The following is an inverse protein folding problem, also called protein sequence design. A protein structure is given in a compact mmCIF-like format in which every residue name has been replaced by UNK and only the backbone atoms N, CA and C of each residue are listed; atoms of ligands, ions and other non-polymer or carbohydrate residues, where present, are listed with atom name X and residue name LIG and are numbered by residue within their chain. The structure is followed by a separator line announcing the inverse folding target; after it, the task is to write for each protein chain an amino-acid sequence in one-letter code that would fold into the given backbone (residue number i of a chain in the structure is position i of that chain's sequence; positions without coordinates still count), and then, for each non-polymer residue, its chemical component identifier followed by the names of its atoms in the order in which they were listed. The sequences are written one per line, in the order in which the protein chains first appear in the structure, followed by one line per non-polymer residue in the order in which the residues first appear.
data_IF_379613573690
#
_entry.id   IF_379613573690
#
_cell.length_a   1.000
_cell.length_b   1.000
_cell.length_c   1.000
_cell.angle_alpha   90.00
_cell.angle_beta   90.00
_cell.angle_gamma   90.00
#
_symmetry.space_group_name_H-M   'P 1'
#
loop_
_entity.id
_entity.type
_entity.pdbx_description
1 polymer ?
#
# COMPACT_ATOMS: atom_id res chain seq x y z
N UNK A 1 15.64 12.98 12.50
CA UNK A 1 15.06 13.40 11.82
C UNK A 1 13.74 11.96 11.88
N UNK A 2 12.48 12.20 12.78
CA UNK A 2 11.53 10.87 12.67
C UNK A 2 10.64 10.31 11.57
N UNK A 3 10.32 9.26 11.41
CA UNK A 3 9.42 8.96 10.61
C UNK A 3 7.97 8.87 11.41
N UNK A 4 7.71 9.86 10.23
CA UNK A 4 5.80 10.40 10.85
C UNK A 4 4.97 9.03 10.54
N UNK A 5 5.23 8.16 9.63
CA UNK A 5 4.51 6.84 9.32
C UNK A 5 5.56 5.96 8.91
N UNK A 6 5.30 4.76 9.55
CA UNK A 6 6.25 3.25 9.05
C UNK A 6 5.20 2.07 9.21
N UNK A 7 5.33 1.84 7.54
CA UNK A 7 4.33 0.99 6.61
C UNK A 7 5.44 -0.27 6.48
N UNK A 8 5.33 -1.42 7.03
CA UNK A 8 6.12 -2.49 6.80
C UNK A 8 5.49 -3.83 6.34
N UNK A 9 5.84 -4.65 5.55
CA UNK A 9 5.12 -5.60 4.93
C UNK A 9 3.92 -5.96 4.63
N UNK A 10 3.10 -5.07 4.39
CA UNK A 10 1.56 -4.67 4.01
C UNK A 10 1.48 -5.23 2.79
N UNK A 11 0.17 -6.57 3.53
CA UNK A 11 -0.48 -7.87 2.71
C UNK A 11 -1.61 -7.38 2.59
N UNK A 12 -2.51 -7.18 2.10
CA UNK A 12 -3.67 -6.85 1.39
C UNK A 12 -4.31 -7.88 -0.01
N UNK A 13 -5.86 -9.03 1.01
CA UNK A 13 -6.28 -9.54 0.12
C UNK A 13 -7.70 -9.50 0.21
N UNK A 14 -8.30 -9.95 -1.03
CA UNK A 14 -9.48 -9.46 -1.16
C UNK A 14 -10.17 -11.02 -1.80
N UNK A 15 -11.23 -11.66 -0.87
CA UNK A 15 -11.91 -13.06 -1.23
C UNK A 15 -13.10 -12.79 -2.46
N UNK A 16 -12.72 -13.02 -3.51
CA UNK A 16 -13.66 -13.02 -4.85
C UNK A 16 -13.97 -14.25 -5.15
N UNK A 17 -14.96 -14.69 -6.53
CA UNK A 17 -15.71 -15.73 -7.00
C UNK A 17 -14.81 -16.46 -7.60
N UNK A 18 -13.92 -15.65 -8.41
CA UNK A 18 -12.41 -16.35 -8.96
C UNK A 18 -11.30 -16.67 -7.91
N UNK A 19 -11.51 -16.67 -6.44
CA UNK A 19 -10.83 -17.05 -5.72
C UNK A 19 -10.06 -15.72 -4.95
N UNK A 20 -8.74 -16.04 -4.15
CA UNK A 20 -8.43 -14.97 -3.33
C UNK A 20 -7.53 -13.80 -4.37
N UNK A 21 -7.84 -12.78 -4.24
CA UNK A 21 -6.62 -11.53 -4.78
C UNK A 21 -5.82 -10.95 -3.58
N UNK A 22 -4.59 -10.76 -4.23
CA UNK A 22 -3.95 -10.23 -3.50
C UNK A 22 -3.47 -9.27 -4.14
N UNK A 23 -4.38 -7.71 -2.99
CA UNK A 23 -3.91 -6.44 -3.74
C UNK A 23 -2.77 -5.99 -3.63
N UNK A 24 -2.30 -5.56 -2.90
CA UNK A 24 -1.63 -4.95 -1.93
C UNK A 24 -0.13 -6.65 -1.19
N UNK A 25 1.08 -6.39 -1.77
CA UNK A 25 2.10 -6.96 -1.79
C UNK A 25 3.06 -7.53 -0.85
N UNK A 26 3.10 -7.25 0.46
CA UNK A 26 4.33 -6.86 0.77
C UNK A 26 5.00 -5.61 0.68
N UNK A 27 4.02 -4.79 0.75
CA UNK A 27 4.43 -3.25 0.24
C UNK A 27 5.18 -2.40 2.00
N UNK A 28 6.57 -2.09 1.38
CA UNK A 28 6.93 -1.03 3.00
C UNK A 28 7.51 0.06 2.31
N UNK A 29 7.03 1.08 3.16
CA UNK A 29 6.70 2.80 2.89
C UNK A 29 7.13 3.39 4.43
N UNK A 30 7.55 4.51 3.83
CA UNK A 30 7.77 5.47 4.96
C UNK A 30 6.94 7.02 4.59
N UNK A 31 6.90 7.85 5.55
CA UNK A 31 6.63 9.29 5.29
C UNK A 31 7.51 9.64 6.60
N UNK A 32 8.10 10.98 6.26
CA UNK A 32 8.40 11.90 6.97
C UNK A 32 7.94 12.76 7.79
N UNK A 33 8.10 13.46 8.52
CA UNK A 33 7.43 14.62 8.79
C UNK A 33 7.53 15.92 7.51
N UNK A 34 6.97 16.37 7.95
CA UNK A 34 7.19 17.49 6.50
C UNK A 34 6.96 17.45 5.26
N UNK A 35 6.82 16.08 4.72
CA UNK A 35 6.99 15.18 3.63
C UNK A 35 5.58 15.37 3.00
N UNK A 36 5.64 15.44 1.55
CA UNK A 36 4.22 15.00 0.55
C UNK A 36 4.85 13.67 -0.30
N UNK A 37 4.05 12.56 0.02
CA UNK A 37 4.42 11.27 -0.70
C UNK A 37 2.98 10.96 -1.29
N UNK A 38 3.17 10.80 -3.20
CA UNK A 38 2.15 10.61 -4.18
C UNK A 38 1.94 8.96 -4.47
N UNK A 39 1.06 8.24 -4.23
CA UNK A 39 0.37 6.96 -4.70
C UNK A 39 0.53 7.13 -5.94
N UNK A 40 0.89 6.53 -7.04
CA UNK A 40 0.37 6.92 -8.84
C UNK A 40 0.20 5.08 -8.86
N UNK A 41 -0.45 4.63 -10.29
CA UNK A 41 -0.55 3.88 -10.69
C UNK A 41 -1.67 3.52 -11.65
N UNK A 42 -1.94 2.32 -12.37
CA UNK A 42 -3.28 2.10 -13.40
C UNK A 42 -4.30 1.49 -12.17
N UNK A 43 -5.53 2.18 -13.14
CA UNK A 43 -6.74 1.61 -12.25
C UNK A 43 -6.33 -0.30 -11.85
N UNK A 44 -6.55 -0.16 -10.57
CA UNK A 44 -6.85 -1.98 -10.34
C UNK A 44 -5.41 -1.77 -9.44
N UNK A 45 -4.70 -1.52 -9.25
CA UNK A 45 -3.66 -1.14 -9.00
C UNK A 45 -3.18 -1.47 -7.14
N UNK A 46 -4.26 -1.08 -6.79
CA UNK A 46 -4.00 -1.48 -5.52
C UNK A 46 -3.89 -0.33 -4.53
N UNK A 47 -3.87 1.05 -5.03
CA UNK A 47 -3.52 2.03 -4.47
C UNK A 47 -4.54 2.24 -3.55
N UNK A 48 -5.90 2.10 -3.53
CA UNK A 48 -7.02 2.84 -2.89
C UNK A 48 -7.45 1.98 -1.53
N UNK A 49 -6.53 0.69 -1.45
CA UNK A 49 -6.71 -0.27 -0.20
C UNK A 49 -6.07 0.27 1.16
#
# INVERSE_FOLDING_TARGET
MADLLRVKDLSVSFDSRAGKVEAVKKLSFRVREGSCVAVVGESGSGKSV
#
